data_IF_636464741969
#
_entry.id   IF_636464741969
#
_cell.length_a   1.000
_cell.length_b   1.000
_cell.length_c   1.000
_cell.angle_alpha   90.00
_cell.angle_beta   90.00
_cell.angle_gamma   90.00
#
_symmetry.space_group_name_H-M   'P 1'
#
loop_
_entity.id
_entity.type
_entity.pdbx_description
1 polymer ?
#
# COMPACT_ATOMS: atom_id res chain seq x y z
N UNK A 1 0.95 11.92 -10.04
CA UNK A 1 -0.48 12.05 -9.84
C UNK A 1 -1.34 11.98 -8.70
N UNK A 2 -1.53 10.34 -8.38
CA UNK A 2 -1.72 10.38 -6.80
C UNK A 2 -1.66 11.10 -5.87
N UNK A 3 -0.28 11.27 -5.82
CA UNK A 3 0.02 12.12 -4.38
C UNK A 3 -0.34 13.60 -4.64
N UNK A 4 -0.64 14.40 -5.52
CA UNK A 4 -1.34 15.32 -5.47
C UNK A 4 -2.74 14.75 -5.36
N UNK A 5 -3.75 14.28 -5.57
CA UNK A 5 -4.73 13.85 -5.44
C UNK A 5 -5.13 13.66 -4.03
N UNK A 6 -4.34 12.63 -3.18
CA UNK A 6 -4.07 11.94 -1.69
C UNK A 6 -3.88 13.36 -0.68
N UNK A 7 -3.29 13.92 -1.14
CA UNK A 7 -2.79 15.27 -0.78
C UNK A 7 -4.22 16.29 -0.19
N UNK A 8 -4.55 16.48 -1.44
CA UNK A 8 -6.31 16.86 -1.53
C UNK A 8 -7.04 16.75 -0.80
N UNK A 9 -7.10 15.19 -0.48
CA UNK A 9 -7.87 14.24 0.38
C UNK A 9 -7.97 14.05 1.89
N UNK A 10 -6.06 14.76 2.08
CA UNK A 10 -5.36 15.09 3.41
C UNK A 10 -6.27 15.97 3.81
N UNK A 11 -6.31 17.07 3.61
CA UNK A 11 -6.39 18.15 3.24
C UNK A 11 -8.02 18.20 3.98
N UNK A 12 -8.88 17.96 3.45
CA UNK A 12 -10.48 17.56 3.78
C UNK A 12 -10.47 16.92 5.21
N UNK A 13 -9.01 15.86 5.12
CA UNK A 13 -9.31 15.01 6.53
C UNK A 13 -8.95 16.10 7.88
N UNK A 14 -7.78 16.41 7.64
CA UNK A 14 -7.94 17.63 8.59
C UNK A 14 -8.79 18.54 9.13
N UNK A 15 -9.60 19.28 8.47
CA UNK A 15 -10.46 20.08 8.08
C UNK A 15 -11.56 19.18 9.10
N UNK A 16 -11.69 18.08 8.68
CA UNK A 16 -12.77 16.84 9.43
C UNK A 16 -12.61 16.82 10.78
N UNK A 17 -11.47 17.13 11.27
CA UNK A 17 -10.86 17.09 12.40
C UNK A 17 -10.91 18.09 13.59
N UNK A 18 -11.29 19.32 12.96
CA UNK A 18 -11.38 20.50 13.22
C UNK A 18 -13.37 20.79 13.72
N UNK A 19 -13.40 19.86 13.46
CA UNK A 19 -15.05 19.58 13.95
C UNK A 19 -15.37 18.98 14.85
N UNK A 20 -14.21 18.04 15.44
CA UNK A 20 -14.22 17.24 16.96
C UNK A 20 -14.91 16.13 16.08
N UNK A 21 -15.29 14.94 15.11
CA UNK A 21 -15.47 13.56 14.71
C UNK A 21 -14.87 12.95 15.41
N UNK A 22 -15.66 11.71 15.97
CA UNK A 22 -14.96 10.60 16.62
C UNK A 22 -13.69 9.91 15.36
N UNK A 23 -13.36 9.19 16.06
CA UNK A 23 -11.88 8.65 15.53
C UNK A 23 -12.08 7.89 14.58
N UNK A 24 -12.97 6.95 14.71
CA UNK A 24 -13.71 6.06 13.62
C UNK A 24 -14.37 6.79 12.64
N UNK A 25 -14.78 7.93 12.52
CA UNK A 25 -15.33 8.67 11.03
C UNK A 25 -13.87 8.96 10.35
N UNK A 26 -13.13 9.18 11.01
CA UNK A 26 -12.39 9.97 10.51
C UNK A 26 -11.53 8.79 9.64
N UNK A 27 -11.28 7.65 10.65
CA UNK A 27 -10.71 6.37 10.10
C UNK A 27 -11.35 5.97 8.61
N UNK A 28 -12.86 5.60 9.00
CA UNK A 28 -13.92 5.14 7.61
C UNK A 28 -13.24 6.41 6.16
N UNK A 29 -13.49 7.57 6.25
CA UNK A 29 -13.14 8.78 5.99
C UNK A 29 -12.04 7.93 4.89
N UNK A 30 -10.99 7.66 5.73
CA UNK A 30 -9.25 7.37 5.04
C UNK A 30 -9.75 6.51 4.45
N UNK A 31 -10.45 5.37 5.23
CA UNK A 31 -10.39 3.76 3.99
C UNK A 31 -11.20 3.98 3.15
N UNK A 32 -12.51 5.25 2.81
CA UNK A 32 -12.95 5.26 1.83
C UNK A 32 -12.37 5.84 0.64
N UNK A 33 -11.60 7.45 1.26
CA UNK A 33 -11.35 8.22 -0.10
C UNK A 33 -9.43 7.71 -0.02
N UNK A 34 -8.90 7.66 0.79
CA UNK A 34 -7.14 7.71 0.81
C UNK A 34 -6.70 6.04 0.02
N UNK A 35 -7.46 5.23 0.90
CA UNK A 35 -7.35 4.00 0.57
C UNK A 35 -7.57 3.69 -0.84
N UNK A 36 -9.10 4.13 -1.39
CA UNK A 36 -9.47 3.88 -2.68
C UNK A 36 -8.73 4.60 -3.77
N UNK A 37 -8.26 5.84 -3.25
CA UNK A 37 -7.40 6.21 -4.91
C UNK A 37 -5.70 5.87 -4.57
N UNK A 38 -5.31 5.56 -3.61
CA UNK A 38 -3.80 4.24 -3.16
C UNK A 38 -4.34 3.13 -3.95
N UNK A 39 -5.14 2.26 -3.47
CA UNK A 39 -5.38 0.78 -4.17
C UNK A 39 -6.55 0.70 -5.58
N UNK A 40 -7.04 2.19 -5.93
CA UNK A 40 -7.66 2.14 -7.12
C UNK A 40 -6.76 1.51 -8.82
N UNK A 41 -5.46 2.03 -8.69
CA UNK A 41 -4.23 1.66 -9.97
C UNK A 41 -3.36 1.47 -9.30
N UNK A 42 -2.95 1.05 -7.76
CA UNK A 42 -1.20 0.87 -7.41
C UNK A 42 -0.95 0.31 -8.13
N UNK A 43 -1.58 -0.76 -8.96
CA UNK A 43 -0.66 -1.79 -9.44
C UNK A 43 0.16 -1.22 -10.86
N UNK A 44 -0.59 -0.17 -11.42
CA UNK A 44 -0.28 0.71 -12.27
C UNK A 44 0.81 1.78 -12.65
N UNK A 45 0.51 2.35 -11.48
CA UNK A 45 1.13 4.40 -10.75
C UNK A 45 2.79 3.65 -10.46
N UNK A 46 2.75 2.00 -9.51
CA UNK A 46 3.97 2.49 -8.16
C UNK A 46 4.86 1.63 -9.26
N UNK A 47 5.08 0.92 -9.92
CA UNK A 47 5.95 0.51 -10.56
C UNK A 47 6.60 1.27 -11.59
N UNK A 48 5.69 2.35 -12.43
CA UNK A 48 6.17 3.76 -12.27
C UNK A 48 6.76 4.70 -11.88
N UNK A 49 6.48 4.99 -10.65
CA UNK A 49 6.77 6.12 -9.43
C UNK A 49 8.18 5.78 -9.33
N UNK A 50 8.86 7.36 -8.59
CA UNK A 50 9.81 7.50 -8.39
C UNK A 50 9.74 7.13 -6.50
N UNK A 51 11.45 6.83 -6.16
CA UNK A 51 11.18 6.96 -4.89
C UNK A 51 11.06 7.77 -3.77
N UNK A 52 10.93 9.30 -4.91
CA UNK A 52 10.28 10.89 -4.03
C UNK A 52 8.66 10.43 -4.03
N UNK A 53 8.33 9.59 -4.78
CA UNK A 53 6.53 9.78 -4.93
C UNK A 53 5.92 8.70 -4.17
N UNK A 54 6.69 8.02 -3.92
CA UNK A 54 6.43 6.93 -2.71
C UNK A 54 6.55 7.49 -1.03
N UNK A 55 7.76 8.09 -0.72
CA UNK A 55 8.36 9.01 -0.17
C UNK A 55 7.09 10.14 0.60
N UNK A 56 6.38 10.54 -0.87
CA UNK A 56 5.44 11.97 -0.57
C UNK A 56 4.01 11.10 -0.46
N UNK A 57 3.45 10.18 -0.73
CA UNK A 57 2.53 9.13 -0.40
C UNK A 57 2.66 8.33 1.03
N UNK A 58 3.71 7.92 1.24
CA UNK A 58 4.06 7.56 2.62
C UNK A 58 4.33 8.90 3.88
N UNK A 59 4.22 9.69 3.30
CA UNK A 59 3.95 10.97 4.31
C UNK A 59 2.71 11.42 4.36
N UNK A 60 2.03 11.22 3.53
CA UNK A 60 0.53 11.49 3.90
C UNK A 60 0.04 9.97 4.39
N UNK A 61 -0.16 9.08 4.70
CA UNK A 61 -0.58 8.11 5.39
C UNK A 61 -0.01 8.64 6.89
N UNK A 62 1.15 8.97 7.05
CA UNK A 62 1.90 9.40 8.43
C UNK A 62 0.90 10.64 8.90
N UNK A 63 0.80 11.15 8.08
CA UNK A 63 -0.02 12.69 8.17
C UNK A 63 -1.82 12.06 8.68
N UNK A 64 -2.30 11.59 7.66
CA UNK A 64 -3.66 10.78 8.22
C UNK A 64 -3.35 9.74 9.48
N UNK A 65 -1.96 9.23 9.78
CA UNK A 65 -2.13 8.49 11.05
C UNK A 65 -2.14 9.46 12.53
N UNK A 66 -1.44 10.54 12.73
CA UNK A 66 -1.37 11.41 13.24
C UNK A 66 -3.05 12.19 13.82
N UNK A 67 -3.99 12.23 12.41
CA UNK A 67 -5.11 12.76 12.20
C UNK A 67 -6.07 11.70 12.90
N UNK A 68 -6.09 10.27 12.48
CA UNK A 68 -7.01 9.93 13.47
C UNK A 68 -6.69 9.10 14.66
N UNK A 69 -5.43 9.16 14.80
CA UNK A 69 -4.46 8.37 16.27
C UNK A 69 -4.67 7.09 16.29
N UNK A 70 -4.95 6.67 14.90
CA UNK A 70 -5.02 4.94 14.91
C UNK A 70 -3.88 4.59 13.98
N UNK A 71 -3.23 3.52 14.35
CA UNK A 71 -2.12 2.79 13.13
C UNK A 71 -3.15 2.49 11.64
N UNK A 72 -1.78 3.09 10.80
CA UNK A 72 -2.59 3.08 9.55
C UNK A 72 -1.36 1.84 8.88
N UNK A 73 -1.76 0.96 8.10
CA UNK A 73 -1.09 0.48 7.05
C UNK A 73 -0.07 0.92 5.94
N UNK A 74 0.93 0.55 5.99
CA UNK A 74 2.26 1.13 5.22
C UNK A 74 1.45 0.89 3.93
N UNK A 75 2.50 2.15 3.06
CA UNK A 75 2.06 1.91 1.84
C UNK A 75 2.83 0.45 1.08
N UNK A 76 4.22 -0.06 0.89
CA UNK A 76 4.03 -1.10 0.73
C UNK A 76 3.09 -2.52 1.04
N UNK A 77 2.50 -2.48 2.47
CA UNK A 77 1.51 -3.23 2.77
C UNK A 77 0.63 -3.25 2.07
N UNK A 78 -0.35 -1.90 1.46
CA UNK A 78 -1.20 -1.81 1.15
C UNK A 78 -1.24 -2.36 -0.49
N UNK A 79 -0.35 -2.15 -1.03
CA UNK A 79 0.24 -2.83 -2.59
C UNK A 79 0.39 -4.08 -2.51
N UNK A 80 1.28 -4.72 -1.14
CA UNK A 80 1.26 -6.36 -1.26
C UNK A 80 -0.46 -7.07 -1.36
N UNK A 81 -1.07 -6.83 0.06
CA UNK A 81 -2.74 -7.08 0.11
C UNK A 81 -3.08 -6.45 -1.05
N UNK A 82 -3.12 -5.72 -2.04
CA UNK A 82 -3.62 -5.45 -2.98
C UNK A 82 -3.18 -6.78 -4.27
N UNK A 83 -2.09 -6.22 -4.29
CA UNK A 83 -1.25 -7.79 -5.58
C UNK A 83 -2.15 -9.35 -5.17
N UNK A 84 -1.72 -9.23 -4.05
CA UNK A 84 -2.21 -10.78 -3.38
C UNK A 84 -4.29 -11.10 -3.52
N UNK A 85 -4.59 -9.59 -3.33
CA UNK A 85 -6.32 -10.01 -3.45
C UNK A 85 -6.26 -10.14 -4.95
N UNK A 86 -5.68 -9.42 -6.15
CA UNK A 86 -6.08 -9.67 -7.21
C UNK A 86 -5.50 -10.58 -7.80
N UNK A 87 -4.13 -11.72 -7.39
CA UNK A 87 -3.82 -12.77 -7.99
C UNK A 87 -4.62 -13.63 -6.79
N UNK A 88 -5.24 -13.55 -5.95
CA UNK A 88 -6.41 -14.64 -5.54
C UNK A 88 -7.74 -14.68 -6.06
N UNK A 89 -8.08 -13.96 -6.49
CA UNK A 89 -9.09 -13.70 -7.51
C UNK A 89 -8.91 -14.20 -9.31
N UNK A 90 -7.80 -13.63 -9.56
CA UNK A 90 -7.59 -14.55 -10.70
C UNK A 90 -7.62 -15.94 -10.51
N UNK A 91 -6.47 -16.78 -9.57
CA UNK A 91 -6.50 -18.27 -9.26
C UNK A 91 -7.56 -18.99 -8.51
N UNK A 92 -8.54 -17.82 -8.84
CA UNK A 92 -10.00 -18.50 -8.36
C UNK A 92 -11.32 -18.28 -9.49
N UNK A 93 -10.82 -17.87 -10.41
CA UNK A 93 -11.45 -17.68 -11.49
C UNK A 93 -11.32 -18.86 -12.33
N UNK A 94 -12.80 -19.94 -12.52
CA UNK A 94 -12.31 -20.76 -13.07
C UNK A 94 -12.65 -20.98 -15.03
N UNK A 95 -13.09 -19.62 -15.43
CA UNK A 95 -12.84 -18.96 -16.78
C UNK A 95 -11.71 -18.51 -17.31
N UNK A 96 -10.67 -17.83 -16.19
CA UNK A 96 -9.38 -17.49 -16.95
C UNK A 96 -8.70 -18.04 -17.56
N UNK A 97 -8.32 -16.99 -18.73
CA UNK A 97 -7.58 -18.01 -19.87
C UNK A 97 -6.19 -18.17 -19.66
N UNK A 98 -5.47 -17.83 -18.61
CA UNK A 98 -4.57 -18.52 -18.16
C UNK A 98 -4.24 -19.46 -16.47
N UNK A 99 -5.12 -19.73 -16.36
CA UNK A 99 -5.38 -21.19 -15.21
C UNK A 99 -4.69 -22.08 -15.35
N UNK A 100 -4.15 -22.22 -16.45
CA UNK A 100 -2.79 -23.50 -16.33
C UNK A 100 -1.47 -23.02 -16.25
N UNK A 101 -0.95 -21.92 -16.62
CA UNK A 101 0.13 -21.19 -16.33
C UNK A 101 0.10 -20.70 -14.93
N UNK A 102 -1.04 -20.35 -14.25
CA UNK A 102 -1.03 -19.84 -12.93
C UNK A 102 -0.77 -21.11 -12.04
N UNK A 103 -1.17 -22.15 -12.11
CA UNK A 103 -0.89 -23.25 -11.57
C UNK A 103 0.38 -23.62 -11.52
N UNK A 104 1.04 -23.57 -12.62
CA UNK A 104 2.60 -23.91 -12.99
C UNK A 104 3.19 -22.60 -12.13
N UNK A 105 3.01 -21.49 -11.71
CA UNK A 105 3.53 -20.30 -11.95
C UNK A 105 3.70 -20.08 -10.13
N UNK A 106 2.97 -20.88 -9.14
CA UNK A 106 2.81 -20.82 -7.63
C UNK A 106 4.05 -21.14 -6.91
N UNK A 107 5.13 -21.79 -7.59
CA UNK A 107 6.38 -21.54 -7.01
C UNK A 107 7.39 -20.15 -7.56
N UNK A 108 6.90 -19.68 -8.69
CA UNK A 108 7.76 -18.40 -9.12
C UNK A 108 6.81 -16.73 -8.74
N UNK A 109 6.00 -16.91 -8.59
CA UNK A 109 4.85 -15.52 -8.18
C UNK A 109 5.27 -15.26 -6.76
N UNK A 110 6.03 -15.63 -5.93
CA UNK A 110 5.89 -15.92 -4.61
C UNK A 110 7.73 -15.07 -4.52
N UNK A 111 8.33 -15.35 -5.21
CA UNK A 111 9.96 -15.29 -5.20
C UNK A 111 10.18 -14.01 -6.17
N UNK A 112 9.28 -13.80 -7.49
CA UNK A 112 9.59 -12.51 -8.28
C UNK A 112 8.84 -11.07 -7.21
N UNK A 113 8.29 -11.46 -6.00
CA UNK A 113 8.09 -10.32 -5.54
C UNK A 113 8.87 -10.46 -4.29
N UNK A 114 9.62 -11.34 -3.44
CA UNK A 114 10.61 -11.52 -2.59
C UNK A 114 12.18 -11.11 -3.08
N UNK A 115 12.58 -11.33 -3.83
CA UNK A 115 13.16 -11.57 -4.54
C UNK A 115 13.81 -9.71 -4.90
N UNK A 116 13.09 -8.59 -5.15
CA UNK A 116 12.77 -7.11 -5.42
C UNK A 116 13.23 -6.91 -4.07
N UNK A 117 12.78 -6.85 -2.78
CA UNK A 117 12.63 -6.37 -1.66
C UNK A 117 13.73 -6.67 -0.75
N UNK A 118 14.65 -8.23 -0.74
CA UNK A 118 15.35 -8.32 -0.18
C UNK A 118 17.15 -7.95 -0.74
N UNK A 119 16.93 -7.05 -1.51
CA UNK A 119 17.96 -6.13 -2.39
C UNK A 119 18.50 -5.24 -1.35
N UNK A 120 17.53 -4.75 -0.73
CA UNK A 120 17.50 -3.43 0.08
C UNK A 120 17.32 -3.02 1.94
N UNK A 121 17.77 -4.54 2.57
CA UNK A 121 18.13 -3.97 3.85
C UNK A 121 19.12 -5.10 4.51
N UNK A 122 20.24 -5.11 4.10
CA UNK A 122 21.49 -5.77 4.64
C UNK A 122 22.47 -4.86 4.86
N UNK A 123 21.98 -4.11 6.09
CA UNK A 123 22.99 -3.08 6.78
C UNK A 123 23.68 -3.97 7.85
N UNK A 124 25.23 -4.18 7.44
CA UNK A 124 25.72 -4.85 9.00
C UNK A 124 25.87 -4.84 10.41
N UNK A 125 24.59 -4.96 10.69
CA UNK A 125 25.10 -5.40 12.76
C UNK A 125 26.30 -6.19 13.16
N UNK A 126 27.09 -4.93 13.90
CA UNK A 126 28.21 -5.86 14.21
C UNK A 126 28.37 -6.70 15.15
N UNK A 127 29.24 -7.78 15.32
CA UNK A 127 29.13 -8.85 15.96
C UNK A 127 30.06 -8.18 17.26
N UNK A 128 29.65 -7.94 18.08
CA UNK A 128 30.74 -8.20 19.27
C UNK A 128 30.23 -9.02 21.03
N UNK A 129 31.36 -9.19 21.45
CA UNK A 129 31.48 -10.22 22.47
C UNK A 129 31.52 -11.78 22.18
N UNK A 130 32.77 -12.39 22.65
CA UNK A 130 33.18 -12.02 24.01
C UNK A 130 34.48 -11.34 23.97
#
# INVERSE_FOLDING_TARGET
MATKKARQRLYHLRHLRDFRLPSKVLQNFYTCTIESILTGNITVWFGNSTKQDRQALERVVRSAERITRTELPDLQTIYDKRCQTKARRIVKDPTHPNKRLLSLLRICFCWMFSLSLNTCTRKPHKVGSF
#
